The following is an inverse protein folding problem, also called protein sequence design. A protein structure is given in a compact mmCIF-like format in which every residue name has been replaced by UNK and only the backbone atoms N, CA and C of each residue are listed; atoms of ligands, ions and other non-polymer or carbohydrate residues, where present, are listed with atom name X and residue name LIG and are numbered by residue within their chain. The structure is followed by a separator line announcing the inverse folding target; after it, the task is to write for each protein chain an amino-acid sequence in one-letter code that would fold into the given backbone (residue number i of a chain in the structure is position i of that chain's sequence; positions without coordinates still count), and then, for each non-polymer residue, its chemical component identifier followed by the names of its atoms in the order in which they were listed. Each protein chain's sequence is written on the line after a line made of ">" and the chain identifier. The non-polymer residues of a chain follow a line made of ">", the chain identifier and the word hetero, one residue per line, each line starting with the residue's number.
data_IF_210347969522
#
_entry.id   IF_210347969522
#
_cell.length_a   1.000
_cell.length_b   1.000
_cell.length_c   1.000
_cell.angle_alpha   90.00
_cell.angle_beta   90.00
_cell.angle_gamma   90.00
#
_symmetry.space_group_name_H-M   'P 1'
#
loop_
_entity.id
_entity.type
_entity.pdbx_description
1 polymer ?
#
# COMPACT_ATOMS: atom_id res chain seq x y z
N UNK A 1 -21.66 -10.67 10.73
CA UNK A 1 -20.66 -10.42 10.71
C UNK A 1 -19.46 -11.09 10.88
N UNK A 2 -18.76 -12.06 10.00
CA UNK A 2 -17.60 -12.87 10.00
C UNK A 2 -16.57 -12.23 10.87
N UNK A 3 -16.64 -10.97 10.82
CA UNK A 3 -15.16 -10.16 11.74
C UNK A 3 -15.22 -10.20 13.78
N UNK A 4 -16.92 -10.27 13.93
CA UNK A 4 -17.10 -9.67 14.88
C UNK A 4 -18.09 -10.68 15.94
N UNK A 5 -17.72 -12.04 15.48
CA UNK A 5 -18.07 -13.23 16.51
C UNK A 5 -17.17 -12.86 18.27
N UNK A 6 -18.58 -12.54 18.62
CA UNK A 6 -18.02 -12.81 19.88
C UNK A 6 -17.15 -14.33 21.30
N UNK A 7 -17.79 -15.36 20.62
CA UNK A 7 -17.41 -16.51 21.09
C UNK A 7 -16.06 -16.83 20.33
N UNK A 8 -15.81 -16.43 19.14
CA UNK A 8 -14.27 -16.55 18.87
C UNK A 8 -13.49 -15.85 19.15
N UNK A 9 -13.88 -14.61 19.77
CA UNK A 9 -12.83 -13.64 19.91
C UNK A 9 -12.72 -13.97 21.69
N UNK A 10 -13.47 -14.77 22.55
CA UNK A 10 -13.61 -14.97 24.02
C UNK A 10 -12.42 -16.24 24.04
N UNK A 11 -12.29 -17.12 22.33
CA UNK A 11 -11.75 -18.21 22.41
C UNK A 11 -10.06 -17.85 22.61
N UNK A 12 -10.05 -16.83 21.26
CA UNK A 12 -8.95 -16.24 21.33
C UNK A 12 -8.03 -15.79 22.33
N UNK A 13 -8.99 -15.05 23.32
CA UNK A 13 -8.56 -13.88 24.19
C UNK A 13 -8.10 -15.46 25.33
N UNK A 14 -8.80 -16.35 25.50
CA UNK A 14 -8.24 -17.05 25.93
C UNK A 14 -7.02 -18.08 26.25
N UNK A 15 -6.82 -17.88 24.77
CA UNK A 15 -5.28 -18.88 24.40
C UNK A 15 -4.20 -17.70 24.99
N UNK A 16 -3.05 -18.48 25.69
CA UNK A 16 -1.95 -18.23 26.10
C UNK A 16 -1.20 -17.40 25.20
N UNK A 17 -0.75 -16.23 26.11
CA UNK A 17 -0.26 -14.75 25.04
C UNK A 17 0.91 -15.51 24.03
N UNK A 18 1.73 -16.53 25.15
CA UNK A 18 2.99 -16.62 24.87
C UNK A 18 3.11 -18.08 23.27
N UNK A 19 2.08 -18.18 23.17
CA UNK A 19 1.47 -19.15 21.80
C UNK A 19 0.70 -18.10 20.65
N UNK A 20 0.85 -16.81 20.91
CA UNK A 20 0.14 -15.84 19.88
C UNK A 20 1.69 -14.82 19.65
N UNK A 21 2.72 -15.16 20.11
CA UNK A 21 3.32 -14.06 19.97
C UNK A 21 4.23 -14.87 18.75
N UNK A 22 4.72 -14.14 17.81
CA UNK A 22 5.34 -14.38 16.64
C UNK A 22 7.20 -15.05 16.62
N UNK A 23 7.30 -15.86 17.42
CA UNK A 23 8.25 -17.09 17.40
C UNK A 23 9.20 -17.52 16.23
N UNK A 24 7.82 -17.49 15.63
CA UNK A 24 8.40 -18.57 14.31
C UNK A 24 8.92 -17.78 12.85
N UNK A 25 9.03 -16.36 13.18
CA UNK A 25 9.62 -15.48 12.06
C UNK A 25 8.53 -15.62 10.45
N UNK A 26 7.05 -15.91 10.89
CA UNK A 26 6.25 -16.44 9.81
C UNK A 26 4.76 -15.25 10.86
N UNK A 27 4.32 -14.49 10.05
CA UNK A 27 2.79 -13.50 10.38
C UNK A 27 1.98 -14.49 10.47
N UNK A 28 0.92 -14.54 11.58
CA UNK A 28 -0.16 -15.53 11.78
C UNK A 28 0.23 -17.18 11.83
N UNK A 29 1.16 -17.21 12.40
CA UNK A 29 1.45 -18.92 12.57
C UNK A 29 0.59 -19.60 12.69
N UNK A 30 -0.19 -19.29 14.55
CA UNK A 30 -0.72 -20.30 14.68
C UNK A 30 -2.57 -20.61 14.06
N UNK A 31 -2.60 -19.17 13.53
CA UNK A 31 -4.03 -19.56 12.58
C UNK A 31 -3.51 -20.36 11.32
N UNK A 32 -2.28 -20.51 11.06
CA UNK A 32 -1.86 -20.83 9.61
C UNK A 32 -1.77 -22.46 10.21
N UNK A 33 -1.27 -22.97 11.32
CA UNK A 33 -1.09 -24.41 11.77
C UNK A 33 -2.48 -24.89 12.13
N UNK A 34 -3.64 -24.01 12.94
CA UNK A 34 -4.85 -24.49 12.71
C UNK A 34 -5.22 -25.03 11.26
N UNK A 35 -5.39 -24.20 10.56
CA UNK A 35 -5.54 -24.78 8.90
C UNK A 35 -4.54 -25.95 8.17
N UNK A 36 -4.01 -26.00 8.65
CA UNK A 36 -2.60 -27.15 8.17
C UNK A 36 -3.25 -28.65 8.60
N UNK A 37 -3.63 -28.53 10.16
CA UNK A 37 -4.07 -30.10 10.47
C UNK A 37 -5.10 -30.56 9.54
N UNK A 38 -6.10 -29.41 9.16
CA UNK A 38 -7.25 -30.26 8.56
C UNK A 38 -7.06 -29.93 6.85
N UNK A 39 -5.88 -29.66 6.09
CA UNK A 39 -5.52 -29.40 4.79
C UNK A 39 -6.54 -28.70 4.28
N UNK A 40 -7.18 -27.76 4.65
CA UNK A 40 -8.33 -27.08 3.89
C UNK A 40 -8.08 -25.98 2.72
N UNK A 41 -6.46 -25.21 2.83
CA UNK A 41 -6.15 -24.64 2.21
C UNK A 41 -4.97 -25.34 1.50
N UNK A 42 -4.65 -25.04 0.15
CA UNK A 42 -3.21 -24.97 -0.77
C UNK A 42 -2.56 -25.00 0.02
N UNK A 43 -1.13 -25.46 0.00
CA UNK A 43 0.06 -24.75 1.18
C UNK A 43 0.23 -23.73 0.39
N UNK A 44 0.82 -23.41 -0.91
CA UNK A 44 0.99 -22.15 -1.38
C UNK A 44 0.16 -21.11 -0.72
N UNK A 45 -0.61 -21.41 -0.87
CA UNK A 45 -1.79 -20.27 -0.51
C UNK A 45 -1.72 -20.04 1.51
N UNK A 46 -1.56 -21.15 2.29
CA UNK A 46 -1.65 -21.47 3.70
C UNK A 46 -0.31 -20.60 4.05
N UNK A 47 1.12 -20.74 3.53
CA UNK A 47 2.45 -20.27 3.67
C UNK A 47 2.65 -18.87 3.16
N UNK A 48 1.95 -18.80 2.15
CA UNK A 48 2.32 -17.42 1.49
C UNK A 48 2.83 -16.12 2.39
N UNK A 49 3.75 -15.45 1.82
CA UNK A 49 4.15 -14.46 2.96
C UNK A 49 3.34 -13.42 2.98
N UNK A 50 3.16 -12.62 4.41
CA UNK A 50 1.83 -12.00 5.20
C UNK A 50 2.36 -10.74 3.35
N UNK A 51 1.45 -10.36 3.19
CA UNK A 51 1.71 -9.18 2.30
C UNK A 51 0.37 -8.02 2.76
N UNK A 52 0.92 -6.84 2.91
CA UNK A 52 -0.60 -5.96 3.00
C UNK A 52 -1.83 -5.59 1.97
N UNK A 53 -3.16 -5.67 2.57
CA UNK A 53 -3.71 -5.42 1.42
C UNK A 53 -3.52 -4.92 0.05
N UNK A 54 -2.86 -3.61 -0.05
CA UNK A 54 -2.14 -2.46 -0.64
C UNK A 54 -1.41 -3.03 -1.89
N UNK A 55 -0.41 -3.86 -1.36
CA UNK A 55 0.55 -4.70 -1.96
C UNK A 55 -0.25 -6.00 -2.54
N UNK A 56 -1.06 -6.85 -1.80
CA UNK A 56 -1.56 -8.08 -2.48
C UNK A 56 -2.19 -7.47 -3.93
N UNK A 57 -3.18 -6.14 -3.88
CA UNK A 57 -4.15 -5.97 -5.04
C UNK A 57 -3.48 -4.51 -5.82
N UNK A 58 -2.09 -4.07 -5.28
CA UNK A 58 -2.17 -3.06 -5.76
C UNK A 58 -0.82 -2.43 -6.79
N UNK A 59 -0.02 -3.76 -6.81
CA UNK A 59 1.97 -3.60 -7.37
C UNK A 59 1.71 -4.07 -8.76
N UNK A 60 0.60 -4.33 -9.47
CA UNK A 60 0.26 -4.50 -10.95
C UNK A 60 -0.45 -2.77 -11.30
N UNK A 61 -1.43 -2.31 -10.66
CA UNK A 61 -2.34 -1.24 -11.08
C UNK A 61 -1.18 -0.14 -10.81
N UNK A 62 0.09 -0.20 -9.87
CA UNK A 62 0.51 1.22 -9.05
C UNK A 62 1.61 0.89 -10.53
N UNK A 63 2.00 0.01 -11.16
CA UNK A 63 3.11 -0.10 -12.28
C UNK A 63 2.12 0.07 -13.97
N UNK A 64 0.93 -0.18 -13.84
CA UNK A 64 0.54 0.04 -15.15
C UNK A 64 0.14 1.08 -14.78
N UNK A 65 -0.03 2.20 -13.88
CA UNK A 65 -0.61 3.80 -14.07
C UNK A 65 0.39 4.19 -14.10
N UNK A 66 2.27 4.26 -13.55
CA UNK A 66 2.65 4.38 -13.99
C UNK A 66 3.15 4.19 -15.65
N UNK A 67 3.09 3.28 -15.97
CA UNK A 67 3.19 3.26 -18.14
C UNK A 67 2.21 3.58 -18.39
N UNK A 68 0.86 3.75 -18.00
CA UNK A 68 0.06 4.41 -18.82
C UNK A 68 0.24 6.41 -18.60
N UNK A 69 0.98 6.78 -17.51
CA UNK A 69 1.22 8.04 -17.42
C UNK A 69 2.59 8.57 -18.09
N UNK A 70 3.30 7.88 -18.47
CA UNK A 70 4.29 7.47 -19.54
C UNK A 70 3.90 7.63 -20.67
N UNK A 71 3.03 7.01 -20.85
CA UNK A 71 2.64 6.80 -22.69
C UNK A 71 1.49 8.22 -22.86
N UNK A 72 1.19 8.96 -21.88
CA UNK A 72 0.71 10.50 -22.45
C UNK A 72 1.28 11.21 -22.56
N UNK A 73 2.50 11.23 -21.79
CA UNK A 73 3.34 12.64 -22.24
C UNK A 73 4.31 12.45 -22.45
N UNK A 74 5.29 13.51 -23.35
CA UNK A 74 6.36 13.16 -23.81
C UNK A 74 6.82 13.54 -22.33
N UNK A 75 8.77 14.43 -22.69
CA UNK A 75 9.33 14.50 -21.57
C UNK A 75 9.36 16.19 -21.84
N UNK A 76 9.02 16.62 -23.24
CA UNK A 76 9.11 17.80 -23.24
C UNK A 76 7.49 18.32 -22.87
N UNK A 77 6.23 17.72 -23.21
CA UNK A 77 5.17 17.91 -22.79
C UNK A 77 4.56 18.13 -21.47
N UNK A 78 5.57 17.27 -20.91
CA UNK A 78 5.54 17.58 -19.39
C UNK A 78 5.98 18.29 -18.42
N UNK A 79 7.13 18.72 -19.18
CA UNK A 79 8.04 19.70 -18.22
C UNK A 79 7.38 21.11 -19.19
N UNK A 80 6.40 21.57 -20.22
CA UNK A 80 5.32 22.03 -20.95
C UNK A 80 4.77 22.77 -19.34
N UNK A 81 3.85 21.31 -19.73
CA UNK A 81 2.47 21.33 -18.98
C UNK A 81 2.44 21.36 -17.29
N UNK A 82 3.78 20.72 -16.26
CA UNK A 82 3.79 21.29 -14.74
C UNK A 82 4.01 22.29 -14.83
N UNK A 83 4.67 23.41 -15.63
CA UNK A 83 5.22 25.11 -15.17
C UNK A 83 3.61 25.62 -15.14
N UNK A 84 2.78 25.08 -15.54
CA UNK A 84 1.43 25.77 -15.01
C UNK A 84 1.04 25.69 -13.63
N UNK A 85 1.48 24.45 -13.38
CA UNK A 85 1.04 24.16 -11.51
C UNK A 85 1.82 25.08 -10.92
N UNK A 86 1.87 26.64 -10.26
CA UNK A 86 2.23 27.07 -9.09
C UNK A 86 2.27 25.96 -8.13
N UNK A 87 1.92 25.79 -7.71
CA UNK A 87 1.09 25.16 -6.08
C UNK A 87 1.01 23.64 -6.26
N UNK A 88 1.66 22.78 -5.83
CA UNK A 88 2.33 21.52 -5.32
C UNK A 88 2.52 21.21 -6.80
N UNK A 89 3.70 21.87 -7.28
CA UNK A 89 4.08 21.59 -8.78
C UNK A 89 4.24 20.10 -9.26
N UNK A 90 3.61 19.34 -10.30
CA UNK A 90 3.90 17.75 -10.33
C UNK A 90 5.38 17.47 -10.72
N UNK A 91 5.81 16.38 -10.34
CA UNK A 91 6.84 15.88 -10.16
C UNK A 91 7.49 15.05 -10.44
N UNK A 92 6.24 14.04 -11.36
CA UNK A 92 6.50 12.76 -12.24
C UNK A 92 5.35 12.88 -13.08
N UNK A 93 5.43 12.51 -14.71
CA UNK A 93 4.36 12.20 -15.66
C UNK A 93 3.16 11.57 -14.35
N UNK A 94 3.08 10.55 -13.76
CA UNK A 94 2.09 10.40 -13.31
C UNK A 94 1.27 11.74 -12.31
N UNK A 95 2.03 12.29 -11.59
CA UNK A 95 1.84 13.34 -10.62
C UNK A 95 1.24 14.58 -11.70
N UNK A 96 1.91 14.79 -12.58
CA UNK A 96 1.27 15.92 -13.75
C UNK A 96 -0.53 14.90 -13.87
N UNK A 97 -0.55 13.82 -14.25
CA UNK A 97 -2.05 12.81 -14.78
C UNK A 97 -3.06 13.41 -13.12
N UNK A 98 -2.11 13.54 -12.43
CA UNK A 98 -3.55 13.24 -11.40
C UNK A 98 -3.53 14.31 -10.93
N UNK A 99 -2.86 15.69 -11.26
CA UNK A 99 -3.03 17.32 -10.72
C UNK A 99 -4.02 17.56 -12.05
N UNK A 100 -3.92 16.98 -13.68
CA UNK A 100 -4.77 17.31 -14.63
C UNK A 100 -6.03 16.96 -14.48
N UNK A 101 -6.40 15.42 -14.12
CA UNK A 101 -7.52 14.82 -13.49
C UNK A 101 -8.20 15.74 -12.28
N UNK A 102 -7.63 16.27 -11.42
CA UNK A 102 -8.04 17.14 -10.36
C UNK A 102 -9.14 18.22 -10.28
N UNK A 103 -7.62 19.01 -11.34
CA UNK A 103 -8.24 20.20 -12.03
C UNK A 103 -9.15 20.22 -12.78
N UNK A 104 -9.82 19.02 -13.07
CA UNK A 104 -10.42 19.23 -14.78
C UNK A 104 -12.13 18.39 -13.63
N UNK A 105 -11.54 18.55 -12.27
CA UNK A 105 -13.34 18.16 -11.46
C UNK A 105 -13.62 18.97 -10.14
N UNK A 106 -12.35 19.54 -10.12
CA UNK A 106 -12.13 20.62 -8.93
C UNK A 106 -11.22 21.74 -9.24
N UNK A 107 -11.72 22.42 -10.56
CA UNK A 107 -10.96 23.55 -11.18
C UNK A 107 -10.38 24.47 -10.09
N UNK A 108 -9.30 25.03 -9.93
CA UNK A 108 -8.55 26.20 -9.12
C UNK A 108 -8.65 25.89 -7.80
N UNK A 109 -8.95 24.32 -7.16
CA UNK A 109 -9.29 24.19 -5.87
C UNK A 109 -7.93 23.38 -5.63
N UNK A 110 -6.92 23.30 -5.69
CA UNK A 110 -5.50 23.11 -5.33
C UNK A 110 -4.97 22.93 -3.97
N UNK A 111 -5.15 24.40 -3.41
CA UNK A 111 -4.78 24.51 -2.18
C UNK A 111 -5.71 23.84 -0.92
N UNK A 112 -6.81 22.94 -1.64
CA UNK A 112 -7.25 22.45 -0.37
C UNK A 112 -6.71 20.75 -0.31
N UNK A 113 -5.65 20.62 -0.71
CA UNK A 113 -4.93 19.67 -0.83
C UNK A 113 -3.23 20.20 -0.16
N UNK A 114 -3.22 19.80 0.94
CA UNK A 114 -2.16 20.07 1.94
C UNK A 114 -0.87 19.86 1.53
N UNK A 115 -0.83 18.62 1.07
CA UNK A 115 0.27 18.45 0.83
C UNK A 115 0.19 16.57 -0.15
N UNK A 116 1.12 16.35 -0.69
CA UNK A 116 1.36 14.91 -1.11
C UNK A 116 1.29 13.95 0.36
N UNK A 117 0.33 13.29 0.34
CA UNK A 117 0.59 11.76 1.00
C UNK A 117 1.98 11.09 1.18
N UNK A 118 2.09 11.27 1.67
CA UNK A 118 3.73 10.72 1.87
C UNK A 118 3.58 9.83 2.87
N UNK A 119 4.30 8.28 3.16
CA UNK A 119 4.88 8.34 4.56
C UNK A 119 5.68 9.23 5.66
N UNK A 120 5.78 8.92 6.78
CA UNK A 120 6.58 9.86 7.47
C UNK A 120 8.27 9.62 7.13
N UNK A 121 8.46 10.72 6.72
CA UNK A 121 9.72 10.84 6.37
C UNK A 121 11.07 10.66 7.10
N UNK A 122 10.69 10.83 8.57
CA UNK A 122 11.97 10.48 9.51
C UNK A 122 11.80 9.03 9.76
N UNK A 123 11.13 8.09 9.29
CA UNK A 123 11.36 6.40 9.18
C UNK A 123 11.99 6.00 8.03
N UNK A 124 13.11 5.43 8.35
CA UNK A 124 14.63 4.97 7.84
C UNK A 124 13.23 3.71 6.53
N UNK A 125 13.92 4.23 5.20
CA UNK A 125 13.37 3.59 4.13
C UNK A 125 12.16 4.42 3.67
N UNK A 126 12.14 5.27 4.33
CA UNK A 126 10.67 6.17 3.88
C UNK A 126 10.74 7.28 2.80
N UNK A 127 11.96 7.21 2.20
CA UNK A 127 12.10 8.06 1.06
C UNK A 127 11.43 8.07 -0.30
N UNK A 128 10.45 8.25 -0.10
CA UNK A 128 9.35 7.96 -1.09
C UNK A 128 9.21 9.27 -1.99
N UNK A 129 9.93 9.65 -3.15
CA UNK A 129 9.65 10.75 -4.14
C UNK A 129 8.25 10.30 -5.12
N UNK A 130 7.48 9.89 -4.83
CA UNK A 130 6.66 9.31 -5.95
C UNK A 130 5.58 9.19 -5.12
N UNK A 131 4.12 9.66 -5.38
CA UNK A 131 2.74 9.27 -5.12
C UNK A 131 2.53 8.49 -5.07
N UNK A 132 2.71 7.74 -6.00
CA UNK A 132 2.68 6.38 -6.12
C UNK A 132 3.34 5.08 -4.59
N UNK A 133 2.08 5.19 -3.91
CA UNK A 133 2.89 4.10 -2.59
C UNK A 133 3.53 2.95 -3.35
N UNK A 134 5.04 3.42 -3.29
CA UNK A 134 5.61 1.70 -3.38
C UNK A 134 6.19 1.11 -2.42
N UNK A 135 6.66 0.09 -2.33
CA UNK A 135 7.01 -0.81 -1.66
C UNK A 135 8.05 0.17 -0.52
N UNK A 136 7.86 0.20 0.45
CA UNK A 136 8.76 0.67 1.77
C UNK A 136 9.75 -0.45 1.99
N UNK A 137 11.05 -0.47 2.02
CA UNK A 137 12.22 -0.96 2.20
C UNK A 137 11.96 -2.13 3.65
N UNK A 138 11.31 -1.09 4.42
CA UNK A 138 10.82 -2.26 5.56
C UNK A 138 9.81 -2.96 5.52
N UNK A 139 9.25 -3.22 4.21
CA UNK A 139 7.48 -3.64 4.65
C UNK A 139 7.73 -5.00 4.91
N UNK A 140 8.95 -5.81 4.76
CA UNK A 140 9.08 -7.39 4.81
C UNK A 140 9.20 -7.39 5.97
N UNK A 141 9.40 -6.51 6.69
CA UNK A 141 9.59 -6.82 8.81
C UNK A 141 8.08 -6.69 9.08
N UNK A 142 7.15 -5.96 8.63
CA UNK A 142 5.87 -5.75 9.19
C UNK A 142 4.96 -7.11 9.61
N UNK A 143 5.08 -7.86 10.76
CA UNK A 143 4.72 -8.91 11.20
C UNK A 143 5.75 -9.74 10.84
N UNK A 144 6.70 -9.79 11.59
CA UNK A 144 7.93 -10.53 11.84
C UNK A 144 7.86 -10.68 13.42
#
# INVERSE_FOLDING_TARGET
>A
MSFGGLDFGKYVMSIDPKLKVNSYHMGKYLLREAFAADRILPEDILWRQKAAFSDAVGHSMVDDLKEYAESLYTDEEYEEKRKQYSFATPFTKESLLYRELFEKYYPGQAEMVKDFWMPNKDWEGCDVKDPSARVLSNYGASGV
#
